data_IF_849970345561
#
_entry.id   IF_849970345561
#
_cell.length_a   1.000
_cell.length_b   1.000
_cell.length_c   1.000
_cell.angle_alpha   90.00
_cell.angle_beta   90.00
_cell.angle_gamma   90.00
#
_symmetry.space_group_name_H-M   'P 1'
#
loop_
_entity.id
_entity.type
_entity.pdbx_description
1 polymer ?
#
# COMPACT_ATOMS: atom_id res chain seq x y z
N UNK A 1 -11.37 -23.29 9.07
CA UNK A 1 -12.43 -23.18 7.87
C UNK A 1 -10.65 -23.23 7.41
N UNK A 2 -10.26 -23.70 6.04
CA UNK A 2 -8.99 -23.91 5.01
C UNK A 2 -9.63 -22.49 4.14
N UNK A 3 -8.34 -21.74 3.98
CA UNK A 3 -8.29 -20.47 3.03
C UNK A 3 -8.60 -20.98 1.80
N UNK A 4 -9.75 -20.42 1.02
CA UNK A 4 -9.70 -20.35 -0.47
C UNK A 4 -9.69 -19.00 -0.97
N UNK A 5 -8.45 -18.17 -1.89
CA UNK A 5 -7.85 -17.31 -2.09
C UNK A 5 -8.23 -16.50 -2.66
N UNK A 6 -8.71 -15.57 -3.34
CA UNK A 6 -8.47 -14.34 -4.12
C UNK A 6 -7.50 -13.52 -4.22
N UNK A 7 -6.57 -13.73 -5.45
CA UNK A 7 -5.78 -12.67 -5.21
C UNK A 7 -5.73 -11.33 -6.43
N UNK A 8 -6.09 -10.52 -6.48
CA UNK A 8 -6.23 -9.60 -7.58
C UNK A 8 -5.04 -9.17 -7.99
N UNK A 9 -5.35 -8.37 -9.52
CA UNK A 9 -3.58 -7.90 -9.80
C UNK A 9 -2.99 -9.02 -9.99
N UNK A 10 -3.02 -10.35 -9.79
CA UNK A 10 -2.36 -11.53 -10.14
C UNK A 10 -1.22 -11.56 -11.41
N UNK A 11 -1.28 -10.69 -12.69
CA UNK A 11 -0.54 -10.55 -13.34
C UNK A 11 1.01 -9.71 -13.08
N UNK A 12 0.68 -8.84 -11.74
CA UNK A 12 1.46 -7.93 -11.58
C UNK A 12 2.30 -8.13 -10.41
N UNK A 13 3.61 -8.02 -10.26
CA UNK A 13 4.66 -7.74 -9.34
C UNK A 13 4.35 -9.15 -7.78
N UNK A 14 3.34 -8.47 -7.31
CA UNK A 14 2.66 -8.40 -5.73
C UNK A 14 1.44 -9.60 -6.22
N UNK A 15 0.64 -9.60 -7.33
CA UNK A 15 -0.32 -10.83 -7.33
C UNK A 15 0.62 -12.43 -7.43
N UNK A 16 1.92 -12.71 -8.62
CA UNK A 16 2.34 -13.42 -9.02
C UNK A 16 2.97 -13.76 -7.32
N UNK A 17 3.63 -12.75 -7.02
CA UNK A 17 4.49 -13.60 -5.44
C UNK A 17 3.64 -14.33 -4.83
N UNK A 18 2.37 -13.81 -4.36
CA UNK A 18 1.04 -14.07 -3.41
C UNK A 18 1.07 -15.40 -3.74
N UNK A 19 0.64 -15.38 -5.08
CA UNK A 19 -0.18 -16.67 -5.84
C UNK A 19 1.29 -17.77 -5.71
N UNK A 20 2.45 -17.71 -6.39
CA UNK A 20 3.31 -18.57 -5.90
C UNK A 20 3.71 -18.80 -4.40
N UNK A 21 3.87 -18.13 -3.64
CA UNK A 21 3.51 -18.51 -1.96
C UNK A 21 2.27 -19.32 -1.44
N UNK A 22 0.95 -18.69 -1.91
CA UNK A 22 0.38 -19.90 -1.46
C UNK A 22 -0.12 -20.53 -2.19
N UNK A 23 0.16 -21.63 -3.59
CA UNK A 23 0.37 -22.42 -4.00
C UNK A 23 1.82 -23.18 -2.97
N UNK A 24 2.24 -23.02 -3.19
CA UNK A 24 4.13 -23.63 -2.22
C UNK A 24 3.56 -24.23 -0.42
N UNK A 25 2.42 -23.45 0.03
CA UNK A 25 1.73 -23.61 1.09
C UNK A 25 0.64 -24.48 1.23
N UNK A 26 0.38 -25.13 -0.49
CA UNK A 26 -0.90 -25.60 -0.99
C UNK A 26 -2.37 -25.12 -0.54
N UNK A 27 -2.25 -23.70 -0.59
CA UNK A 27 -3.36 -22.85 -0.79
C UNK A 27 -4.05 -22.82 -1.65
N UNK A 28 -5.56 -23.10 -1.90
CA UNK A 28 -6.03 -23.10 -3.60
C UNK A 28 -6.12 -21.77 -3.46
N UNK A 29 -5.50 -21.22 -4.78
CA UNK A 29 -5.65 -19.58 -5.16
C UNK A 29 -5.97 -19.42 -6.84
N UNK A 30 -7.07 -18.90 -6.70
CA UNK A 30 -7.79 -17.79 -7.72
C UNK A 30 -7.00 -16.29 -8.32
N UNK A 31 -6.26 -16.44 -9.32
CA UNK A 31 -6.03 -14.54 -9.66
C UNK A 31 -7.20 -13.73 -10.42
N UNK A 32 -7.10 -12.65 -10.42
CA UNK A 32 -7.98 -12.00 -11.15
C UNK A 32 -6.76 -10.85 -11.88
N UNK A 33 -7.47 -10.40 -13.45
CA UNK A 33 -6.98 -9.30 -13.51
C UNK A 33 -7.71 -8.44 -14.61
N UNK A 34 -7.21 -7.35 -15.03
CA UNK A 34 -7.57 -6.84 -16.34
C UNK A 34 -7.52 -7.69 -17.61
N UNK A 35 -6.40 -8.19 -18.43
CA UNK A 35 -6.34 -8.99 -18.64
C UNK A 35 -6.38 -10.30 -18.23
N UNK A 36 -6.74 -11.31 -19.73
CA UNK A 36 -5.64 -12.70 -19.65
C UNK A 36 -4.45 -12.81 -19.54
N UNK A 37 -4.56 -13.46 -18.84
CA UNK A 37 -2.45 -14.07 -18.72
C UNK A 37 -2.23 -15.75 -19.19
N UNK A 38 -0.81 -15.43 -19.69
CA UNK A 38 -0.49 -16.66 -20.93
C UNK A 38 -0.97 -17.87 -20.36
N UNK A 39 -1.05 -18.92 -20.99
CA UNK A 39 -0.95 -20.35 -20.05
C UNK A 39 0.35 -20.66 -19.57
N UNK A 40 0.52 -21.15 -18.17
CA UNK A 40 1.52 -21.38 -17.38
C UNK A 40 2.11 -19.95 -16.58
N UNK A 41 0.92 -19.42 -16.35
CA UNK A 41 1.67 -18.23 -14.92
C UNK A 41 1.62 -18.35 -13.35
N UNK A 42 1.38 -19.78 -13.38
CA UNK A 42 1.40 -20.55 -12.01
C UNK A 42 -0.20 -20.42 -11.35
N UNK A 43 -1.18 -19.91 -12.01
CA UNK A 43 -2.47 -19.68 -10.84
C UNK A 43 -3.52 -19.34 -12.15
N UNK A 44 -5.01 -19.60 -11.82
CA UNK A 44 -5.74 -19.46 -13.11
C UNK A 44 -6.24 -18.41 -12.59
N UNK A 45 -6.06 -17.58 -14.11
CA UNK A 45 -6.42 -16.13 -13.68
C UNK A 45 -8.07 -15.59 -14.23
N UNK A 46 -9.07 -14.67 -14.07
CA UNK A 46 -10.39 -15.00 -14.23
C UNK A 46 -10.23 -13.32 -14.80
N UNK A 47 -10.30 -12.74 -15.80
CA UNK A 47 -10.55 -11.48 -16.22
C UNK A 47 -11.82 -10.37 -15.32
N UNK A 48 -11.32 -9.45 -14.93
CA UNK A 48 -12.43 -8.80 -14.44
C UNK A 48 -12.42 -7.14 -14.99
N UNK A 49 -13.24 -6.70 -14.75
CA UNK A 49 -13.10 -5.20 -15.12
C UNK A 49 -12.40 -4.17 -14.56
N UNK A 50 -11.65 -3.23 -14.67
CA UNK A 50 -10.25 -2.27 -14.57
C UNK A 50 -11.19 -1.43 -13.05
N UNK A 51 -10.25 -0.76 -11.93
CA UNK A 51 -10.78 -0.18 -10.90
C UNK A 51 -11.90 0.90 -11.29
N UNK A 52 -11.86 1.42 -12.25
CA UNK A 52 -12.25 2.61 -13.08
C UNK A 52 -13.86 2.54 -13.24
N UNK A 53 -14.14 1.37 -13.80
CA UNK A 53 -15.15 0.30 -13.88
C UNK A 53 -16.32 0.20 -12.69
N UNK A 54 -17.52 0.86 -12.99
CA UNK A 54 -18.22 0.69 -11.83
C UNK A 54 -18.95 -0.93 -11.55
N UNK A 55 -18.61 -1.47 -11.92
CA UNK A 55 -19.04 -2.60 -12.03
C UNK A 55 -18.05 -4.16 -11.45
N UNK A 56 -16.89 -3.23 -11.40
CA UNK A 56 -15.28 -3.85 -10.79
C UNK A 56 -16.17 -4.96 -9.54
N UNK A 57 -16.39 -4.24 -8.17
CA UNK A 57 -16.67 -4.96 -7.14
C UNK A 57 -17.78 -6.09 -7.34
N UNK A 58 -18.76 -5.31 -8.15
CA UNK A 58 -19.85 -6.63 -8.16
C UNK A 58 -18.99 -7.53 -9.26
N UNK A 59 -18.39 -7.64 -9.95
CA UNK A 59 -17.61 -8.56 -10.72
C UNK A 59 -16.49 -9.67 -9.58
N UNK A 60 -15.77 -8.77 -8.60
CA UNK A 60 -15.31 -9.53 -7.81
C UNK A 60 -16.18 -10.40 -7.06
N UNK A 61 -17.22 -10.07 -6.93
CA UNK A 61 -18.11 -10.60 -5.27
C UNK A 61 -18.86 -12.06 -6.08
N UNK A 62 -19.13 -11.56 -7.68
CA UNK A 62 -19.81 -12.49 -8.29
C UNK A 62 -18.86 -13.94 -8.50
N UNK A 63 -17.91 -13.38 -8.08
CA UNK A 63 -16.16 -14.48 -8.40
C UNK A 63 -16.31 -15.14 -7.09
N UNK A 64 -15.92 -14.73 -6.02
CA UNK A 64 -16.58 -14.81 -4.36
C UNK A 64 -17.23 -16.20 -4.14
N UNK A 65 -18.30 -15.66 -4.75
CA UNK A 65 -19.66 -16.60 -4.90
C UNK A 65 -19.47 -17.73 -5.35
N UNK A 66 -19.48 -17.89 -6.63
CA UNK A 66 -19.08 -18.73 -7.60
C UNK A 66 -18.20 -19.76 -7.04
N UNK A 67 -16.82 -18.90 -6.92
CA UNK A 67 -15.61 -20.14 -6.56
C UNK A 67 -15.98 -20.76 -4.66
N UNK A 68 -16.83 -19.96 -4.03
CA UNK A 68 -16.74 -20.21 -2.72
C UNK A 68 -15.47 -19.77 -2.30
N UNK A 69 -14.70 -18.88 -2.59
CA UNK A 69 -13.95 -18.23 -1.89
C UNK A 69 -14.19 -17.24 -0.70
N UNK A 70 -13.10 -17.36 0.37
CA UNK A 70 -13.35 -17.07 1.54
C UNK A 70 -12.28 -16.14 2.23
N UNK A 71 -11.27 -16.02 1.16
CA UNK A 71 -9.87 -15.04 1.83
C UNK A 71 -9.95 -14.12 0.43
N UNK A 72 -10.03 -12.62 0.42
CA UNK A 72 -9.86 -11.69 -0.96
C UNK A 72 -8.39 -11.33 -0.20
N UNK A 73 -7.45 -10.91 -1.39
CA UNK A 73 -6.15 -9.86 -1.17
C UNK A 73 -5.73 -9.28 -1.97
N UNK A 74 -6.41 -7.91 -2.01
CA UNK A 74 -6.12 -6.74 -3.22
C UNK A 74 -5.33 -6.23 -2.98
N UNK A 75 -4.39 -6.20 -4.43
CA UNK A 75 -2.81 -5.60 -4.92
C UNK A 75 -2.81 -4.85 -5.50
N UNK A 76 -4.09 -3.77 -6.08
CA UNK A 76 -3.81 -3.42 -6.73
C UNK A 76 -4.13 -2.00 -6.69
N UNK A 77 -3.53 -0.67 -6.24
CA UNK A 77 -3.63 0.80 -5.62
C UNK A 77 -5.00 1.12 -6.19
N UNK A 78 -4.87 0.82 -7.24
CA UNK A 78 -6.32 1.81 -7.99
C UNK A 78 -7.88 1.49 -7.63
N UNK A 79 -7.87 0.20 -7.36
CA UNK A 79 -8.89 -0.78 -6.76
C UNK A 79 -9.15 -0.58 -4.70
N UNK A 80 -8.27 -0.09 -4.34
CA UNK A 80 -8.27 0.02 -2.92
C UNK A 80 -9.05 0.58 -2.04
N UNK A 81 -9.40 2.10 -2.42
CA UNK A 81 -10.49 2.50 -1.72
C UNK A 81 -11.91 2.18 -2.16
N UNK A 82 -12.46 1.50 -3.57
CA UNK A 82 -13.59 0.67 -3.34
C UNK A 82 -13.81 -0.53 -2.88
N UNK A 83 -12.39 -1.07 -2.76
CA UNK A 83 -12.57 -2.65 -2.38
C UNK A 83 -12.37 -2.71 -0.45
N UNK A 84 -12.44 -1.24 0.29
CA UNK A 84 -12.19 -0.95 1.46
C UNK A 84 -13.33 -0.68 1.76
N UNK A 85 -14.09 0.35 0.85
CA UNK A 85 -15.20 0.85 0.92
C UNK A 85 -16.73 0.24 1.04
N UNK A 86 -16.28 -1.12 0.15
CA UNK A 86 -17.89 -2.79 -0.44
C UNK A 86 -17.46 -3.54 0.69
N UNK A 87 -16.23 -3.54 1.31
CA UNK A 87 -15.28 -4.93 1.82
C UNK A 87 -16.54 -5.59 2.29
N UNK A 88 -18.07 -5.23 2.95
CA UNK A 88 -18.89 -6.32 3.31
C UNK A 88 -19.82 -6.89 2.40
N UNK A 89 -20.10 -6.05 1.53
CA UNK A 89 -20.40 -6.84 0.05
C UNK A 89 -20.13 -8.10 -0.48
N UNK A 90 -18.98 -8.90 -0.16
CA UNK A 90 -18.62 -9.53 -0.15
C UNK A 90 -19.02 -11.01 0.54
N UNK A 91 -19.46 -10.66 1.55
CA UNK A 91 -20.57 -11.65 2.71
C UNK A 91 -19.60 -11.70 3.68
N UNK A 92 -20.41 -12.14 4.88
CA UNK A 92 -20.02 -12.01 6.36
C UNK A 92 -18.70 -13.17 6.50
N UNK A 93 -19.34 -14.20 5.52
CA UNK A 93 -18.23 -15.46 5.79
C UNK A 93 -16.64 -15.10 4.80
N UNK A 94 -16.52 -13.95 4.66
CA UNK A 94 -15.70 -13.47 3.59
C UNK A 94 -14.66 -12.62 4.28
N UNK A 95 -13.37 -12.64 4.73
CA UNK A 95 -12.75 -12.02 5.03
C UNK A 95 -11.82 -11.11 3.90
N UNK A 96 -11.58 -9.62 3.89
CA UNK A 96 -10.78 -8.76 3.00
C UNK A 96 -9.72 -8.50 3.37
N UNK A 97 -8.80 -8.87 2.88
CA UNK A 97 -7.45 -8.14 3.77
C UNK A 97 -6.97 -6.43 3.46
N UNK A 98 -7.79 -5.67 3.77
CA UNK A 98 -8.06 -4.28 3.71
C UNK A 98 -7.86 -3.83 4.88
N UNK A 99 -7.53 -2.44 5.08
CA UNK A 99 -7.51 -1.54 6.33
C UNK A 99 -9.04 -0.76 6.46
N UNK A 100 -9.50 0.06 6.86
CA UNK A 100 -10.47 1.01 7.53
C UNK A 100 -10.39 1.61 5.94
N UNK A 101 -11.77 2.23 5.30
CA UNK A 101 -11.86 2.96 4.20
C UNK A 101 -11.23 4.12 4.17
N UNK A 102 -11.14 5.29 5.44
CA UNK A 102 -10.69 6.37 5.60
C UNK A 102 -8.88 6.28 5.73
N UNK A 103 -8.33 5.33 6.47
CA UNK A 103 -6.95 4.77 5.99
C UNK A 103 -6.24 4.82 5.06
N UNK A 104 -7.20 4.16 4.39
CA UNK A 104 -6.69 3.40 2.91
C UNK A 104 -7.17 4.82 2.02
N UNK A 105 -8.09 5.62 2.36
CA UNK A 105 -8.17 6.95 1.20
C UNK A 105 -7.23 7.74 1.41
N UNK A 106 -6.44 8.02 2.43
CA UNK A 106 -5.51 8.59 3.04
C UNK A 106 -4.40 8.08 2.55
N UNK A 107 -4.11 7.23 1.99
CA UNK A 107 -2.98 6.30 1.86
C UNK A 107 -2.54 6.11 0.08
N UNK A 108 -3.96 6.31 -0.31
CA UNK A 108 -3.85 6.18 -2.08
C UNK A 108 -4.06 7.63 -2.54
N UNK A 109 -3.80 8.99 -2.00
CA UNK A 109 -3.34 9.96 -1.99
C UNK A 109 -2.00 10.78 -1.83
N UNK A 110 -1.40 10.83 -2.48
CA UNK A 110 0.38 11.02 -2.19
C UNK A 110 0.54 12.27 -1.20
N UNK A 111 -0.51 13.05 -1.53
CA UNK A 111 -0.84 14.39 -0.86
C UNK A 111 -1.58 14.61 0.69
N UNK A 112 -2.42 13.75 0.46
CA UNK A 112 -3.17 13.70 1.91
C UNK A 112 -1.84 12.60 2.83
N UNK A 113 -1.14 11.92 2.24
CA UNK A 113 -0.41 11.03 2.73
C UNK A 113 0.65 11.81 3.05
N UNK A 114 1.23 12.67 2.67
CA UNK A 114 2.17 14.04 3.58
C UNK A 114 1.69 14.76 4.04
N UNK A 115 0.48 15.12 4.51
CA UNK A 115 0.35 15.81 5.31
C UNK A 115 -0.35 15.02 6.48
N UNK A 116 -0.52 14.24 6.14
CA UNK A 116 -1.07 13.77 7.67
C UNK A 116 0.41 12.75 8.22
N UNK A 117 1.36 12.27 7.65
CA UNK A 117 2.55 12.20 7.97
C UNK A 117 3.59 13.58 8.20
N UNK A 118 3.46 14.23 7.82
CA UNK A 118 3.98 15.71 8.38
C UNK A 118 3.26 16.41 9.62
N UNK A 119 2.44 16.11 9.71
CA UNK A 119 1.48 16.84 10.94
C UNK A 119 1.51 15.69 12.23
N UNK A 120 2.13 14.21 12.23
CA UNK A 120 2.02 13.67 12.98
C UNK A 120 4.15 13.20 13.38
N UNK A 121 4.66 14.24 12.72
CA UNK A 121 6.13 14.32 13.19
C UNK A 121 7.37 13.02 12.48
N UNK A 122 6.33 12.30 11.32
CA UNK A 122 6.96 11.41 10.41
C UNK A 122 7.63 12.31 9.55
N UNK A 123 9.23 11.47 9.38
CA UNK A 123 9.79 12.51 8.30
C UNK A 123 9.28 12.15 6.68
N UNK A 124 8.95 13.58 5.84
CA UNK A 124 8.56 12.92 4.55
C UNK A 124 9.69 14.09 4.09
N UNK A 125 9.92 14.02 2.38
CA UNK A 125 10.38 14.92 1.63
C UNK A 125 9.21 16.11 1.91
N UNK A 126 10.20 17.88 1.69
CA UNK A 126 9.24 18.81 1.57
C UNK A 126 8.56 18.71 0.58
N UNK A 127 6.94 19.34 0.39
CA UNK A 127 6.08 18.92 -0.76
C UNK A 127 5.05 20.10 -0.61
N UNK A 128 4.33 20.33 -1.79
CA UNK A 128 3.61 21.75 -2.18
C UNK A 128 2.37 20.94 -3.09
N UNK A 129 1.68 21.84 -3.93
CA UNK A 129 0.79 21.53 -5.48
C UNK A 129 1.71 22.47 -6.38
N UNK A 130 1.68 22.18 -7.42
CA UNK A 130 1.88 22.93 -8.52
C UNK A 130 1.82 24.73 -8.43
N UNK A 131 0.26 24.93 -7.60
CA UNK A 131 -0.27 26.32 -7.52
C UNK A 131 0.59 26.76 -6.51
N UNK A 132 1.22 26.25 -5.85
CA UNK A 132 2.22 27.12 -4.55
C UNK A 132 3.26 27.55 -5.34
N UNK A 133 3.37 27.36 -6.22
CA UNK A 133 5.19 27.92 -6.81
C UNK A 133 4.85 28.50 -7.84
N UNK A 134 5.18 29.78 -8.31
CA UNK A 134 5.25 30.31 -9.73
C UNK A 134 5.75 29.68 -11.19
N UNK A 135 6.90 28.92 -10.67
CA UNK A 135 7.34 28.06 -11.62
C UNK A 135 8.38 26.77 -11.21
N UNK A 136 8.91 26.37 -11.50
CA UNK A 136 10.15 25.06 -11.68
C UNK A 136 11.30 25.44 -10.69
N UNK A 137 11.54 26.68 -10.92
CA UNK A 137 12.42 27.79 -10.71
C UNK A 137 12.55 27.56 -8.98
N UNK A 138 11.12 28.36 -9.02
CA UNK A 138 10.32 28.56 -7.47
C UNK A 138 10.10 27.55 -6.20
N UNK A 139 9.81 26.13 -7.16
CA UNK A 139 9.51 25.32 -6.62
C UNK A 139 10.91 24.75 -5.98
N UNK A 140 11.93 24.78 -6.81
CA UNK A 140 13.04 24.04 -6.62
C UNK A 140 14.15 24.91 -5.16
N UNK A 141 14.06 26.33 -5.69
CA UNK A 141 14.16 27.24 -4.92
C UNK A 141 13.46 26.88 -2.93
N UNK A 142 12.66 27.22 -3.06
CA UNK A 142 11.67 26.47 -1.92
C UNK A 142 12.25 25.19 -1.33
N UNK A 143 12.00 24.24 -2.20
CA UNK A 143 12.23 22.93 -1.95
C UNK A 143 13.64 22.30 -1.80
N UNK A 144 14.87 23.39 -1.99
CA UNK A 144 15.89 23.29 -1.63
C UNK A 144 16.96 22.38 -2.47
N UNK A 145 16.24 22.31 -4.18
CA UNK A 145 17.35 21.52 -4.79
C UNK A 145 16.23 21.21 -5.83
N UNK A 146 16.57 20.06 -6.49
CA UNK A 146 15.67 19.45 -7.51
C UNK A 146 14.21 18.86 -7.37
N UNK A 147 13.26 18.77 -8.05
CA UNK A 147 12.36 18.41 -7.08
C UNK A 147 10.88 17.06 -8.47
N UNK A 148 10.82 16.53 -7.58
CA UNK A 148 9.91 15.38 -8.17
C UNK A 148 8.33 15.71 -8.39
N UNK A 149 7.50 15.88 -9.40
CA UNK A 149 6.07 16.10 -9.82
C UNK A 149 5.89 14.93 -10.08
N UNK A 150 4.90 14.83 -9.79
CA UNK A 150 3.91 13.36 -9.84
C UNK A 150 2.59 13.39 -9.51
N UNK A 151 1.78 12.53 -10.11
CA UNK A 151 0.23 12.58 -9.49
C UNK A 151 0.15 11.93 -8.61
N UNK A 152 -0.88 12.78 -7.90
CA UNK A 152 -1.24 11.98 -6.28
C UNK A 152 -1.84 10.76 -5.98
N UNK A 153 -2.28 10.47 -7.25
CA UNK A 153 -3.52 9.14 -7.26
C UNK A 153 -2.11 8.64 -8.43
N UNK A 154 -1.56 7.63 -8.75
CA UNK A 154 -1.34 6.61 -9.14
C UNK A 154 -0.05 5.43 -9.08
N UNK A 155 0.48 5.01 -9.65
CA UNK A 155 1.13 3.67 -8.84
C UNK A 155 2.58 3.31 -9.95
N UNK A 156 3.23 2.64 -9.56
CA UNK A 156 4.36 2.23 -10.65
C UNK A 156 5.28 2.97 -11.42
N UNK A 157 5.53 4.22 -10.72
CA UNK A 157 6.31 5.55 -11.20
C UNK A 157 5.80 6.05 -12.99
N UNK A 158 3.86 5.92 -12.30
CA UNK A 158 3.78 6.67 -13.94
C UNK A 158 3.12 8.09 -13.86
N UNK A 159 3.92 9.18 -14.41
CA UNK A 159 3.48 10.41 -14.82
C UNK A 159 4.54 10.83 -13.82
N UNK A 160 5.79 10.27 -13.00
CA UNK A 160 6.90 11.08 -12.68
C UNK A 160 7.75 11.99 -13.97
N UNK A 161 8.33 12.98 -12.88
CA UNK A 161 8.76 13.60 -13.70
C UNK A 161 9.98 14.12 -12.94
N UNK A 162 11.38 14.58 -12.76
CA UNK A 162 12.17 15.10 -11.46
C UNK A 162 12.57 16.32 -12.61
N UNK A 163 12.63 17.40 -11.95
CA UNK A 163 13.08 18.66 -12.52
C UNK A 163 14.33 19.14 -11.89
N UNK A 164 15.17 19.21 -12.58
CA UNK A 164 16.47 19.73 -11.62
C UNK A 164 16.92 21.05 -12.44
N UNK A 165 16.50 21.48 -13.46
CA UNK A 165 16.69 22.73 -14.31
C UNK A 165 17.82 22.58 -15.74
N UNK A 166 17.65 21.37 -15.72
CA UNK A 166 18.23 20.83 -17.12
C UNK A 166 17.15 20.64 -18.40
N UNK A 167 16.22 20.21 -17.88
CA UNK A 167 15.04 20.44 -19.19
C UNK A 167 13.70 21.51 -18.66
N UNK A 168 13.35 21.90 -19.77
CA UNK A 168 12.27 23.06 -19.60
C UNK A 168 10.93 22.41 -19.42
N UNK A 169 10.78 22.55 -18.22
CA UNK A 169 9.07 22.19 -17.82
C UNK A 169 8.14 23.09 -17.98
N UNK A 170 7.13 22.91 -18.81
CA UNK A 170 5.82 23.77 -19.24
C UNK A 170 5.11 23.57 -17.64
N UNK A 171 5.48 24.47 -16.63
CA UNK A 171 5.17 24.44 -15.47
C UNK A 171 3.15 24.96 -15.48
N UNK A 172 2.57 25.71 -16.24
CA UNK A 172 0.92 26.19 -16.66
C UNK A 172 0.40 25.26 -17.07
N UNK A 173 0.83 23.84 -17.87
CA UNK A 173 0.22 23.34 -18.38
C UNK A 173 0.66 21.71 -17.82
N UNK A 174 1.09 21.46 -16.47
CA UNK A 174 0.81 20.35 -15.18
C UNK A 174 -0.44 20.16 -15.21
N UNK A 175 -1.01 18.42 -15.73
CA UNK A 175 -2.13 18.11 -15.57
C UNK A 175 -2.51 18.70 -14.28
N UNK A 176 -3.81 18.72 -13.92
CA UNK A 176 -4.29 18.93 -12.46
C UNK A 176 -3.97 17.87 -11.55
N UNK A 177 -4.13 17.57 -10.13
CA UNK A 177 -3.87 16.32 -9.23
C UNK A 177 -2.62 16.09 -9.36
N UNK A 178 -1.55 17.02 -9.21
CA UNK A 178 0.13 17.03 -8.97
C UNK A 178 0.04 17.24 -8.09
N UNK A 179 1.24 16.23 -6.66
CA UNK A 179 2.28 16.58 -5.72
C UNK A 179 3.79 17.32 -6.47
N UNK A 180 4.20 18.15 -6.03
CA UNK A 180 5.58 18.44 -5.61
C UNK A 180 6.66 18.40 -4.76
N UNK A 181 7.55 17.51 -4.37
CA UNK A 181 8.43 17.02 -3.68
C UNK A 181 9.35 17.27 -3.97
N UNK A 182 10.33 17.50 -2.59
CA UNK A 182 11.71 17.78 -2.82
C UNK A 182 12.71 16.31 -3.58
N UNK A 183 13.36 16.58 -4.11
CA UNK A 183 14.22 15.15 -4.88
C UNK A 183 15.13 14.45 -3.56
N UNK A 184 14.71 13.17 -3.42
CA UNK A 184 15.93 12.78 -1.90
C UNK A 184 16.90 11.60 -2.68
N UNK A 185 17.98 11.86 -2.88
CA UNK A 185 18.84 11.75 -3.63
C UNK A 185 19.76 10.32 -3.26
N UNK A 186 19.38 9.68 -1.81
CA UNK A 186 20.19 8.39 -1.45
C UNK A 186 19.58 7.09 -1.75
N UNK A 187 19.73 5.70 -1.24
CA UNK A 187 19.35 5.00 -0.83
C UNK A 187 17.79 4.66 -1.23
N UNK A 188 17.33 3.85 -1.84
CA UNK A 188 15.94 3.57 -1.49
C UNK A 188 15.35 2.33 -1.01
N UNK A 189 14.11 2.09 0.04
CA UNK A 189 14.21 1.13 0.23
C UNK A 189 12.24 0.91 0.23
N UNK A 190 12.15 -0.63 0.26
CA UNK A 190 10.54 -0.89 0.29
C UNK A 190 10.35 -2.04 1.96
N UNK A 191 10.22 -1.19 2.91
CA UNK A 191 10.41 -1.42 3.91
C UNK A 191 8.18 -2.16 4.03
N UNK A 192 8.30 -3.37 4.17
CA UNK A 192 6.59 -4.05 3.89
C UNK A 192 6.54 -3.89 5.59
N UNK A 193 5.32 -3.79 6.18
CA UNK A 193 5.05 -3.52 7.65
C UNK A 193 3.69 -4.37 7.56
N UNK A 194 3.79 -4.99 8.45
CA UNK A 194 2.44 -5.70 9.51
C UNK A 194 1.69 -4.77 10.33
N UNK A 195 0.87 -4.04 9.89
CA UNK A 195 0.27 -3.27 10.48
C UNK A 195 -0.98 -3.95 11.26
N UNK A 196 -1.41 -3.47 12.76
CA UNK A 196 -1.91 -4.09 13.52
C UNK A 196 -2.94 -3.66 14.37
N UNK A 197 -4.66 -4.04 14.19
CA UNK A 197 -5.37 -3.45 15.65
C UNK A 197 -4.62 -3.93 16.83
N UNK A 198 -5.58 -3.19 18.02
CA UNK A 198 -5.37 -4.16 19.26
C UNK A 198 -5.86 -5.26 19.48
N UNK A 199 -6.85 -5.30 18.63
CA UNK A 199 -7.85 -6.60 18.29
C UNK A 199 -7.11 -7.65 17.41
N UNK A 200 -6.09 -7.81 16.92
CA UNK A 200 -5.61 -9.20 15.75
C UNK A 200 -4.93 -9.88 16.34
N UNK A 201 -4.62 -9.88 17.54
CA UNK A 201 -3.25 -11.23 18.05
C UNK A 201 -2.01 -11.28 17.64
N UNK A 202 -1.93 -10.69 16.56
CA UNK A 202 -0.50 -10.54 16.06
C UNK A 202 0.23 -9.38 16.45
N UNK A 203 1.47 -9.34 16.79
CA UNK A 203 2.29 -7.86 17.24
C UNK A 203 2.88 -7.30 15.26
N UNK A 204 2.86 -6.54 15.26
CA UNK A 204 3.17 -5.42 14.47
C UNK A 204 4.77 -5.90 13.95
N UNK A 205 5.50 -6.11 12.93
CA UNK A 205 6.29 -6.58 12.27
C UNK A 205 6.73 -5.73 11.02
N UNK A 206 8.04 -5.35 10.92
CA UNK A 206 8.27 -4.72 9.53
C UNK A 206 9.77 -5.88 8.81
N UNK A 207 9.95 -5.87 7.66
CA UNK A 207 10.76 -6.26 6.51
C UNK A 207 10.99 -5.80 5.72
N UNK A 208 12.15 -4.88 5.83
CA UNK A 208 13.01 -4.25 5.02
C UNK A 208 13.82 -4.70 3.61
N UNK A 209 13.07 -4.35 2.95
CA UNK A 209 14.00 -4.64 1.37
C UNK A 209 14.76 -3.51 0.75
N UNK A 210 15.93 -3.49 0.93
CA UNK A 210 17.03 -2.53 -0.32
C UNK A 210 16.53 -2.76 -1.59
N UNK A 211 15.91 -1.48 -2.75
CA UNK A 211 15.97 -1.68 -3.96
C UNK A 211 17.40 -1.14 -4.58
N UNK A 212 18.27 -1.68 -4.62
CA UNK A 212 19.64 -1.98 -5.24
C UNK A 212 19.75 -1.03 -6.40
N UNK A 213 18.72 -1.30 -7.62
CA UNK A 213 19.21 -1.34 -9.13
C UNK A 213 17.24 -0.56 -9.22
N UNK A 214 17.16 0.89 -9.90
CA UNK A 214 15.71 0.99 -10.25
C UNK A 214 15.69 1.09 -11.97
N UNK A 215 14.52 0.73 -12.17
CA UNK A 215 14.45 0.90 -13.57
C UNK A 215 14.22 2.07 -14.50
N UNK A 216 14.63 3.48 -14.13
CA UNK A 216 14.59 4.37 -14.55
C UNK A 216 15.75 5.10 -13.70
N UNK A 217 17.00 4.71 -13.60
CA UNK A 217 18.64 5.41 -12.82
C UNK A 217 17.87 5.59 -11.59
N UNK A 218 17.36 6.48 -11.27
CA UNK A 218 16.72 7.39 -10.11
C UNK A 218 15.57 7.20 -9.60
N UNK A 219 14.73 6.76 -10.29
CA UNK A 219 13.01 6.70 -10.21
C UNK A 219 12.64 5.61 -11.00
N UNK A 220 11.28 4.87 -10.59
CA UNK A 220 10.80 3.75 -10.45
C UNK A 220 10.76 2.96 -10.06
N UNK A 221 10.08 1.43 -10.84
CA UNK A 221 10.04 0.10 -9.67
C UNK A 221 11.95 -0.37 -9.82
N UNK A 222 11.95 -1.12 -8.59
CA UNK A 222 12.65 -2.03 -8.53
C UNK A 222 13.14 -2.87 -9.55
N UNK A 223 14.59 -2.96 -9.82
CA UNK A 223 14.99 -4.02 -10.81
C UNK A 223 15.73 -5.52 -10.01
N UNK A 224 16.21 -4.41 -9.23
CA UNK A 224 16.56 -5.76 -8.28
C UNK A 224 17.21 -5.13 -6.61
N UNK A 225 16.76 -6.24 -5.88
CA UNK A 225 16.62 -5.70 -4.16
C UNK A 225 17.33 -6.79 -3.86
N UNK A 226 17.25 -6.40 -2.64
CA UNK A 226 18.27 -6.74 -1.67
C UNK A 226 17.13 -7.36 -0.11
N UNK A 227 17.19 -8.25 0.91
CA UNK A 227 16.32 -8.21 1.99
C UNK A 227 17.55 -7.57 3.00
N UNK A 228 17.51 -6.54 3.91
CA UNK A 228 18.28 -6.22 4.61
C UNK A 228 17.78 -6.37 6.43
N UNK A 229 19.27 -7.11 6.94
CA UNK A 229 18.84 -7.26 8.57
C UNK A 229 18.14 -6.46 9.21
N UNK A 230 17.59 -6.65 9.98
CA UNK A 230 17.03 -5.25 10.89
C UNK A 230 18.20 -4.61 11.68
N UNK A 231 19.06 -4.93 12.35
CA UNK A 231 19.91 -4.06 12.75
C UNK A 231 20.55 -3.13 11.56
N UNK A 232 20.64 -3.46 10.41
CA UNK A 232 21.43 -2.64 9.27
C UNK A 232 20.19 -1.24 9.26
N UNK A 233 18.86 -1.25 9.18
CA UNK A 233 18.15 -0.47 8.69
C UNK A 233 17.09 -0.06 9.67
N UNK A 234 17.33 -0.42 11.17
CA UNK A 234 16.32 -0.46 11.84
C UNK A 234 15.51 1.27 12.01
N UNK A 235 16.36 1.93 11.92
CA UNK A 235 15.50 3.45 11.68
C UNK A 235 14.93 3.67 10.40
N UNK A 236 14.69 2.97 8.83
CA UNK A 236 13.63 3.16 8.17
C UNK A 236 12.71 2.11 8.50
N UNK A 237 13.11 0.85 9.03
CA UNK A 237 11.76 -0.35 9.86
C UNK A 237 11.05 0.59 10.94
N UNK A 238 11.67 1.86 11.52
CA UNK A 238 11.09 2.44 12.37
C UNK A 238 10.15 3.29 11.52
N UNK A 239 10.82 3.89 10.77
CA UNK A 239 9.95 5.45 10.50
C UNK A 239 8.54 4.81 9.33
N UNK A 240 8.67 3.92 8.64
CA UNK A 240 7.86 2.97 8.14
C UNK A 240 6.96 2.71 8.82
N UNK A 241 6.97 2.16 10.21
CA UNK A 241 5.89 1.43 11.33
C UNK A 241 5.21 3.05 12.06
N UNK A 242 6.06 4.01 12.23
CA UNK A 242 5.25 5.19 12.14
C UNK A 242 4.21 5.75 11.64
N UNK A 243 4.82 5.71 10.11
CA UNK A 243 4.16 6.31 9.27
C UNK A 243 2.79 5.44 8.97
N UNK A 244 2.74 3.86 9.16
CA UNK A 244 1.66 2.87 9.06
C UNK A 244 0.35 2.95 10.36
N UNK A 245 1.49 3.67 11.24
CA UNK A 245 0.60 3.68 12.61
C UNK A 245 -0.24 5.05 12.45
N UNK A 246 0.57 6.23 12.07
CA UNK A 246 -0.18 7.30 11.86
C UNK A 246 -1.11 7.42 11.19
N UNK A 247 -1.27 6.67 9.72
CA UNK A 247 -2.08 6.45 8.93
C UNK A 247 -3.51 5.70 9.58
N UNK A 248 -3.44 4.80 10.96
CA UNK A 248 -3.85 4.07 10.85
C UNK A 248 -3.95 2.79 10.18
N UNK A 249 -3.50 2.60 9.62
CA UNK A 249 -3.34 1.64 8.58
C UNK A 249 -3.15 0.13 8.95
N UNK A 250 -4.18 -0.99 9.18
CA UNK A 250 -3.89 -2.65 8.98
C UNK A 250 -3.95 -3.16 7.98
N UNK A 251 -3.48 -4.75 8.25
CA UNK A 251 -2.84 -5.22 7.25
C UNK A 251 -1.66 -5.10 7.00
N UNK A 252 -1.34 -5.59 5.32
CA UNK A 252 -0.20 -5.50 5.07
C UNK A 252 0.11 -4.51 4.06
N UNK A 253 1.34 -3.62 4.75
CA UNK A 253 1.29 -2.29 3.75
C UNK A 253 3.21 -2.18 3.50
N UNK A 254 3.00 -1.70 2.27
CA UNK A 254 4.29 -1.68 1.42
C UNK A 254 4.98 0.16 1.41
N UNK A 255 5.98 0.34 2.03
CA UNK A 255 5.78 1.79 1.93
C UNK A 255 7.19 2.13 1.67
N UNK A 256 7.47 3.33 1.09
CA UNK A 256 8.40 3.76 0.15
C UNK A 256 9.35 4.59 0.43
N UNK A 257 10.61 4.08 1.04
CA UNK A 257 11.71 4.99 2.04
C UNK A 257 12.99 5.71 0.81
N UNK A 258 13.09 6.93 1.36
CA UNK A 258 14.74 7.11 1.16
C UNK A 258 15.54 7.70 1.52
N UNK A 259 16.65 7.74 1.74
CA UNK A 259 17.73 8.34 2.50
C UNK A 259 17.67 9.63 2.12
N UNK A 260 17.96 10.51 2.47
CA UNK A 260 18.47 12.08 2.89
C UNK A 260 20.21 12.06 2.27
N UNK A 261 20.56 13.11 1.73
CA UNK A 261 22.46 13.51 1.82
C UNK A 261 22.69 12.95 3.37
N UNK A 262 22.34 13.43 4.07
CA UNK A 262 22.11 13.26 5.68
C UNK A 262 22.23 12.24 6.27
N UNK A 263 21.84 10.98 5.56
CA UNK A 263 21.25 9.55 5.80
C UNK A 263 20.00 9.67 6.98
N UNK A 264 19.11 10.70 7.15
CA UNK A 264 17.92 10.79 7.38
C UNK A 264 16.99 9.92 6.45
N UNK A 265 15.86 8.87 6.69
CA UNK A 265 15.17 8.31 6.27
C UNK A 265 13.66 8.76 6.25
N UNK A 266 13.14 9.19 5.27
CA UNK A 266 11.96 9.87 4.72
C UNK A 266 10.80 9.11 4.01
N UNK A 267 9.47 9.15 3.93
CA UNK A 267 8.67 8.13 3.77
C UNK A 267 8.12 8.95 2.27
N UNK A 268 8.05 8.47 1.43
CA UNK A 268 8.01 8.96 -0.22
C UNK A 268 6.42 8.76 -0.42
N UNK A 269 6.08 7.31 -0.10
CA UNK A 269 4.68 6.70 -0.46
C UNK A 269 4.29 5.61 0.30
N UNK A 270 2.85 5.53 0.82
CA UNK A 270 2.74 4.63 1.30
C UNK A 270 1.20 3.74 0.64
N UNK A 271 1.41 2.34 0.33
CA UNK A 271 0.44 1.44 -0.32
C UNK A 271 0.07 0.55 1.08
N UNK A 272 -1.46 0.62 1.16
CA UNK A 272 -1.84 -0.33 1.74
C UNK A 272 -2.57 -1.27 1.41
N UNK A 273 -1.13 -2.18 0.44
CA UNK A 273 -1.48 -3.39 0.23
C UNK A 273 -0.35 -4.26 -0.10
N UNK A 274 0.18 -5.71 -0.19
CA UNK A 274 1.43 -6.28 -0.22
C UNK A 274 1.75 -5.11 -1.42
N UNK A 275 3.27 -5.19 -1.43
CA UNK A 275 4.06 -4.58 -2.14
C UNK A 275 4.64 -5.59 -3.52
N UNK A 276 5.26 -4.96 -4.55
CA UNK A 276 6.50 -5.20 -5.30
C UNK A 276 7.05 -6.79 -5.15
N UNK A 277 7.99 -6.25 -3.67
CA UNK A 277 8.93 -6.97 -2.97
C UNK A 277 8.06 -8.47 -2.11
N UNK A 278 7.11 -8.36 -2.01
CA UNK A 278 6.53 -9.48 -0.70
C UNK A 278 7.17 -10.93 -0.89
N UNK A 279 8.06 -10.94 -1.98
CA UNK A 279 8.56 -12.30 -2.49
C UNK A 279 9.52 -12.12 -1.43
N UNK A 280 9.99 -11.03 -1.06
CA UNK A 280 11.34 -11.35 0.00
C UNK A 280 10.70 -11.07 1.73
N UNK A 281 9.42 -10.68 1.71
CA UNK A 281 9.00 -11.20 2.83
C UNK A 281 7.55 -12.29 2.87
N UNK A 282 7.69 -13.51 3.32
CA UNK A 282 6.62 -14.49 3.39
C UNK A 282 5.78 -14.04 4.34
N UNK A 283 6.67 -13.70 5.19
CA UNK A 283 6.07 -13.66 6.52
C UNK A 283 4.72 -12.40 6.98
N UNK A 284 4.86 -12.03 5.98
CA UNK A 284 3.59 -10.96 5.75
C UNK A 284 2.13 -11.72 5.35
N UNK A 285 2.18 -12.59 4.62
CA UNK A 285 1.31 -13.77 4.01
C UNK A 285 1.21 -14.91 5.05
N UNK A 286 2.10 -15.10 5.84
CA UNK A 286 1.85 -16.22 7.20
C UNK A 286 1.64 -15.22 8.02
N UNK A 287 1.06 -14.37 8.37
CA UNK A 287 0.09 -13.28 9.29
C UNK A 287 -1.05 -13.07 8.95
N UNK A 288 -1.54 -12.89 7.47
CA UNK A 288 -2.32 -12.62 7.27
C UNK A 288 -3.09 -14.06 7.36
N UNK A 289 -2.25 -15.29 7.15
CA UNK A 289 -2.97 -16.62 7.12
C UNK A 289 -3.13 -16.87 8.60
N UNK A 290 -2.44 -16.45 9.51
CA UNK A 290 -2.88 -16.48 10.79
C UNK A 290 -3.82 -15.40 11.59
N UNK A 291 -3.96 -14.71 11.00
CA UNK A 291 -5.30 -13.57 11.38
C UNK A 291 -6.58 -14.38 10.59
N UNK A 292 -6.19 -15.01 9.73
CA UNK A 292 -7.28 -15.60 9.13
C UNK A 292 -8.11 -16.78 9.83
N UNK A 293 -7.27 -17.58 10.09
CA UNK A 293 -7.36 -18.59 11.59
C UNK A 293 -8.12 -18.22 13.09
N UNK A 294 -7.48 -17.03 13.41
CA UNK A 294 -8.48 -15.89 14.51
C UNK A 294 -9.79 -16.03 14.42
N UNK A 295 -10.80 -16.16 15.34
CA UNK A 295 -12.27 -15.89 15.24
C UNK A 295 -12.39 -14.46 14.79
N UNK A 296 -13.27 -13.97 13.86
CA UNK A 296 -13.46 -12.68 13.71
C UNK A 296 -13.97 -12.17 15.38
N UNK A 297 -13.33 -11.33 15.77
CA UNK A 297 -14.30 -10.21 16.96
C UNK A 297 -14.88 -9.34 16.07
N UNK A 298 -16.64 -9.80 16.84
CA UNK A 298 -17.73 -8.77 15.95
C UNK A 298 -18.04 -8.06 17.03
N UNK A 299 -17.23 -6.55 16.24
CA UNK A 299 -17.57 -5.45 17.17
C UNK A 299 -18.39 -4.79 17.68
N UNK A 300 -19.92 -5.36 16.63
CA UNK A 300 -20.95 -5.41 17.63
C UNK A 300 -21.53 -5.76 19.30
N UNK A 301 -20.47 -6.98 19.65
CA UNK A 301 -20.48 -7.49 20.84
C UNK A 301 -19.92 -6.60 22.01
N UNK A 302 -19.63 -5.33 21.54
CA UNK A 302 -19.31 -4.41 22.75
C UNK A 302 -20.02 -3.25 23.16
N UNK A 303 -21.34 -3.04 22.50
CA UNK A 303 -22.48 -2.31 22.59
C UNK A 303 -22.91 -2.54 24.07
N UNK A 304 -23.50 -4.25 24.55
CA UNK A 304 -24.33 -4.62 25.60
C UNK A 304 -24.18 -4.47 26.63
N UNK A 305 -23.27 -3.83 26.90
CA UNK A 305 -22.84 -4.12 28.89
C UNK A 305 -22.09 -2.51 29.17
N UNK A 306 -23.38 -1.39 28.67
CA UNK A 306 -23.86 -0.08 29.11
C UNK A 306 -24.52 0.07 30.19
N UNK A 307 -25.18 -1.34 30.01
CA UNK A 307 -26.56 -1.34 31.48
C UNK A 307 -26.42 -1.18 32.87
N UNK A 308 -24.46 -0.97 33.36
CA UNK A 308 -24.16 -1.34 34.73
C UNK A 308 -23.96 -0.11 35.55
N UNK A 309 -23.99 1.24 34.80
CA UNK A 309 -23.39 2.35 35.49
C UNK A 309 -24.37 3.40 35.70
N UNK A 310 -25.57 3.35 35.83
CA UNK A 310 -27.04 4.27 36.01
C UNK A 310 -27.64 4.45 37.52
N UNK A 311 -26.75 3.66 38.61
CA UNK A 311 -27.11 3.68 39.53
C UNK A 311 -25.96 4.24 41.05
N UNK A 312 -25.10 5.00 40.50
CA UNK A 312 -24.58 5.84 41.71
C UNK A 312 -24.58 7.21 41.32
N UNK A 313 -25.31 8.18 41.86
CA UNK A 313 -25.30 9.45 41.92
C UNK A 313 -27.13 9.93 42.34
N UNK A 314 -27.19 9.90 43.83
CA UNK A 314 -28.04 10.32 44.44
C UNK A 314 -27.45 10.65 45.78
#
# INVERSE_FOLDING_TARGET
MKPRVLVTGAGGPAGRALAAQLKSRGIPVLGTDIRELPAGAGVTVVPVPPASDPDMVSALRRLVVREGINLVIPTVSDELPQVAAFRAAFGPSVRVIIGDPGPVALANDKLFTAWQLHAAGVPVPRFGVPSDFADAGAAMAELGGPVVVKPRVSRGGRGVIVVDGSEKVDWSHLPDGQIVQEFIPGAEYGPMVFGTSALSGIAPFTVVVEKTELAQGNVGNAVTTRRVEAAEAMDVGNVAMAAVHSLGLTGPVDVDVRRRADGTPVVLEVNARFGANSERAPELLDAVLASFALPSVNPASFGQNTGALANVLV
#
